data_IF_407619918771
#
_entry.id   IF_407619918771
#
_cell.length_a   1.000
_cell.length_b   1.000
_cell.length_c   1.000
_cell.angle_alpha   90.00
_cell.angle_beta   90.00
_cell.angle_gamma   90.00
#
_symmetry.space_group_name_H-M   'P 1'
#
loop_
_entity.id
_entity.type
_entity.pdbx_description
1 polymer ?
#
# COMPACT_ATOMS: atom_id res chain seq x y z
N UNK A 1 -8.23 -22.41 -4.12
CA UNK A 1 -8.79 -21.78 -5.08
C UNK A 1 -9.96 -20.14 -4.83
N UNK A 2 -10.89 -20.29 -3.47
CA UNK A 2 -11.21 -19.65 -2.91
C UNK A 2 -10.81 -18.30 -2.51
N UNK A 3 -9.58 -18.12 -1.76
CA UNK A 3 -8.92 -17.12 -0.98
C UNK A 3 -8.62 -16.65 -2.53
N UNK A 4 -7.90 -16.78 -3.33
CA UNK A 4 -7.91 -16.16 -4.74
C UNK A 4 -8.89 -15.61 -5.26
N UNK A 5 -10.35 -16.08 -5.25
CA UNK A 5 -11.31 -15.18 -5.74
C UNK A 5 -11.46 -14.30 -5.05
N UNK A 6 -11.92 -14.54 -3.91
CA UNK A 6 -12.10 -13.37 -2.66
C UNK A 6 -11.19 -11.94 -2.66
N UNK A 7 -9.79 -12.15 -3.53
CA UNK A 7 -8.38 -11.09 -3.31
C UNK A 7 -9.20 -10.45 -4.59
N UNK A 8 -9.50 -11.36 -5.67
CA UNK A 8 -9.61 -10.84 -6.94
C UNK A 8 -10.53 -10.26 -7.08
N UNK A 9 -11.91 -10.70 -6.20
CA UNK A 9 -13.08 -9.50 -6.27
C UNK A 9 -13.10 -8.00 -5.65
N UNK A 10 -12.16 -8.04 -4.33
CA UNK A 10 -11.94 -7.08 -3.63
C UNK A 10 -10.94 -6.10 -4.35
N UNK A 11 -9.91 -6.45 -5.17
CA UNK A 11 -8.96 -5.96 -5.86
C UNK A 11 -10.06 -4.92 -7.35
N UNK A 12 -10.31 -5.86 -7.65
CA UNK A 12 -11.15 -6.06 -8.80
C UNK A 12 -12.38 -5.18 -9.51
N UNK A 13 -13.50 -4.84 -8.57
CA UNK A 13 -14.62 -4.26 -8.25
C UNK A 13 -14.22 -2.90 -7.91
N UNK A 14 -13.32 -2.52 -7.22
CA UNK A 14 -12.85 -0.69 -7.03
C UNK A 14 -12.26 -0.32 -8.09
N UNK A 15 -11.37 -0.64 -8.81
CA UNK A 15 -10.74 -0.36 -9.70
C UNK A 15 -11.75 0.47 -10.50
N UNK A 16 -13.03 -1.08 -11.56
CA UNK A 16 -13.47 -0.41 -12.31
C UNK A 16 -13.88 0.96 -11.92
N UNK A 17 -14.86 0.55 -10.13
CA UNK A 17 -15.77 2.07 -10.11
C UNK A 17 -14.79 3.10 -9.85
N UNK A 18 -13.62 2.72 -10.01
CA UNK A 18 -12.97 4.49 -9.82
C UNK A 18 -12.64 4.93 -11.00
N UNK A 19 -12.49 3.97 -12.40
CA UNK A 19 -12.17 4.41 -13.34
C UNK A 19 -14.00 5.41 -14.02
N UNK A 20 -14.49 4.15 -13.43
CA UNK A 20 -16.34 4.90 -14.08
C UNK A 20 -16.72 5.99 -13.83
N UNK A 21 -15.62 6.53 -12.19
CA UNK A 21 -16.59 7.19 -11.78
C UNK A 21 -15.48 8.98 -11.80
N UNK A 22 -14.00 8.25 -12.35
CA UNK A 22 -13.58 9.52 -12.40
C UNK A 22 -14.19 10.14 -14.27
N UNK A 23 -14.75 9.78 -14.65
CA UNK A 23 -15.11 10.13 -16.44
C UNK A 23 -16.38 10.55 -15.74
N UNK A 24 -16.88 9.96 -15.15
CA UNK A 24 -18.63 10.43 -14.54
C UNK A 24 -18.65 12.01 -14.19
N UNK A 25 -18.05 12.66 -14.09
CA UNK A 25 -18.09 13.71 -12.87
C UNK A 25 -17.83 15.07 -14.09
N UNK A 26 -16.93 14.84 -15.09
CA UNK A 26 -16.64 15.60 -16.06
C UNK A 26 -17.41 15.94 -17.42
N UNK A 27 -17.42 16.79 -18.12
CA UNK A 27 -17.88 16.55 -19.63
C UNK A 27 -17.29 15.71 -20.69
N UNK A 28 -18.09 15.38 -21.48
CA UNK A 28 -17.29 14.04 -22.25
C UNK A 28 -16.69 14.64 -22.96
N UNK A 29 -16.09 15.87 -23.49
CA UNK A 29 -15.44 16.80 -23.94
C UNK A 29 -14.31 16.69 -23.41
N UNK A 30 -13.81 16.46 -21.88
CA UNK A 30 -12.77 16.47 -20.87
C UNK A 30 -12.62 15.26 -20.27
N UNK A 31 -13.59 14.06 -21.06
CA UNK A 31 -13.42 12.80 -20.14
C UNK A 31 -11.70 12.09 -20.79
N UNK A 32 -11.14 12.50 -21.38
CA UNK A 32 -9.68 12.39 -21.80
C UNK A 32 -8.50 12.87 -21.29
N UNK A 33 -8.76 14.08 -21.13
CA UNK A 33 -7.93 14.58 -19.76
C UNK A 33 -8.07 14.26 -18.46
N UNK A 34 -9.21 13.85 -18.22
CA UNK A 34 -9.64 13.66 -17.00
C UNK A 34 -8.80 11.95 -16.33
N UNK A 35 -9.25 11.23 -17.52
CA UNK A 35 -8.60 10.10 -17.48
C UNK A 35 -7.11 9.91 -17.08
N UNK A 36 -6.42 10.42 -18.04
CA UNK A 36 -4.61 10.74 -18.11
C UNK A 36 -4.60 11.61 -16.52
N UNK A 37 -5.05 12.17 -16.12
CA UNK A 37 -4.90 12.97 -14.58
C UNK A 37 -4.91 11.88 -13.77
N UNK A 38 -6.10 11.18 -13.90
CA UNK A 38 -6.55 10.03 -13.00
C UNK A 38 -5.24 9.01 -13.01
N UNK A 39 -4.99 8.54 -14.14
CA UNK A 39 -3.98 7.35 -14.49
C UNK A 39 -2.76 7.68 -14.12
N UNK A 40 -2.01 8.88 -14.28
CA UNK A 40 -0.96 9.05 -13.99
C UNK A 40 -0.52 9.37 -12.14
N UNK A 41 -1.92 10.01 -11.20
CA UNK A 41 -1.86 10.14 -10.13
C UNK A 41 -1.79 9.10 -9.64
N UNK A 42 -2.56 8.04 -10.04
CA UNK A 42 -2.79 6.19 -9.62
C UNK A 42 -1.19 5.80 -9.75
N UNK A 43 -0.77 5.76 -11.12
CA UNK A 43 0.62 5.33 -11.40
C UNK A 43 1.76 5.98 -10.21
N UNK A 44 1.72 7.39 -10.42
CA UNK A 44 2.80 7.69 -9.08
C UNK A 44 2.23 7.52 -7.51
N UNK A 45 1.03 6.79 -7.23
CA UNK A 45 0.80 6.94 -5.49
C UNK A 45 1.22 5.64 -5.25
N UNK A 46 0.95 4.76 -6.32
CA UNK A 46 1.76 3.53 -6.42
C UNK A 46 3.06 3.07 -6.03
N UNK A 47 3.92 3.77 -7.01
CA UNK A 47 5.42 4.16 -6.56
C UNK A 47 5.87 4.42 -6.08
N UNK A 48 5.18 5.24 -4.93
CA UNK A 48 5.44 5.84 -3.39
C UNK A 48 4.96 4.80 -2.87
N UNK A 49 3.75 4.49 -2.40
CA UNK A 49 4.01 3.38 -1.98
C UNK A 49 4.57 2.55 -1.68
N UNK A 50 4.76 1.50 -3.07
CA UNK A 50 6.00 0.49 -3.52
C UNK A 50 7.33 1.37 -2.51
N UNK A 51 7.89 2.00 -2.59
CA UNK A 51 8.99 2.98 -2.29
C UNK A 51 8.74 2.70 -0.69
N UNK A 52 7.61 3.20 0.21
CA UNK A 52 7.66 3.40 1.50
C UNK A 52 7.28 1.72 2.42
N UNK A 53 6.83 0.74 1.57
CA UNK A 53 6.89 -0.33 1.75
C UNK A 53 8.03 -0.97 1.62
N UNK A 54 8.91 -0.96 1.22
CA UNK A 54 10.21 -1.63 1.06
C UNK A 54 10.99 -0.93 1.79
N UNK A 55 11.01 0.62 1.87
CA UNK A 55 12.18 1.29 3.24
C UNK A 55 12.03 0.26 4.08
N UNK A 56 10.13 0.72 5.02
CA UNK A 56 9.91 0.11 5.87
C UNK A 56 10.00 -1.33 6.77
N UNK A 57 10.21 -2.00 5.66
CA UNK A 57 10.20 -3.38 5.29
C UNK A 57 12.31 -3.91 5.54
N UNK A 58 12.96 -2.64 4.83
CA UNK A 58 14.25 -2.64 5.50
C UNK A 58 14.97 -2.37 6.43
N UNK A 59 14.10 -1.66 7.11
CA UNK A 59 14.30 -0.57 8.56
C UNK A 59 13.97 -1.72 9.22
N UNK A 60 12.70 -2.23 9.18
CA UNK A 60 12.17 -3.58 10.42
C UNK A 60 13.30 -4.31 10.66
N UNK A 61 13.66 -5.39 9.04
CA UNK A 61 14.55 -6.20 8.73
C UNK A 61 15.69 -5.61 9.53
N UNK A 62 16.43 -4.71 9.47
CA UNK A 62 17.78 -3.87 10.21
C UNK A 62 17.79 -4.00 11.94
N UNK A 63 16.33 -3.44 12.26
CA UNK A 63 16.11 -3.20 13.54
C UNK A 63 16.24 -4.83 14.14
N UNK A 64 15.62 -6.15 13.58
CA UNK A 64 15.72 -6.86 13.87
C UNK A 64 17.44 -7.85 13.90
N UNK A 65 18.39 -7.49 12.90
CA UNK A 65 19.24 -7.93 12.36
C UNK A 65 20.23 -7.44 13.67
N UNK A 66 20.03 -6.12 13.75
CA UNK A 66 20.48 -5.36 15.33
C UNK A 66 20.87 -6.05 16.53
N UNK A 67 19.22 -6.33 16.84
CA UNK A 67 18.34 -6.98 18.22
C UNK A 67 19.16 -8.22 18.18
N UNK A 68 19.51 -9.19 17.32
CA UNK A 68 20.38 -10.38 17.27
C UNK A 68 21.98 -10.37 17.02
N UNK A 69 22.40 -9.02 17.19
CA UNK A 69 23.68 -9.11 17.50
C UNK A 69 24.59 -9.03 15.89
N UNK A 70 24.01 -8.86 15.14
CA UNK A 70 24.36 -9.29 13.73
C UNK A 70 24.92 -7.56 13.71
N UNK A 71 24.97 -7.03 13.94
CA UNK A 71 25.55 -4.95 13.67
C UNK A 71 26.75 -5.01 13.04
N UNK A 72 27.22 -5.69 12.13
CA UNK A 72 28.41 -5.29 11.40
C UNK A 72 28.16 -4.23 9.64
N UNK A 73 29.07 -3.87 9.49
CA UNK A 73 29.16 -3.01 8.29
C UNK A 73 28.42 -3.52 7.14
N UNK A 74 28.07 -4.40 6.89
CA UNK A 74 26.93 -5.28 6.16
C UNK A 74 25.49 -5.42 6.24
N UNK A 75 24.93 -4.45 7.93
CA UNK A 75 23.72 -5.46 8.18
C UNK A 75 22.95 -4.40 7.13
N UNK A 76 23.02 -3.01 6.90
CA UNK A 76 22.16 -2.14 5.89
C UNK A 76 22.04 -2.77 4.63
N UNK A 77 23.06 -3.74 3.66
CA UNK A 77 22.92 -3.88 2.77
C UNK A 77 22.15 -5.69 3.21
N UNK A 78 22.15 -6.64 4.29
CA UNK A 78 21.24 -7.41 4.04
C UNK A 78 20.01 -7.44 4.07
N UNK A 79 19.83 -6.00 5.04
CA UNK A 79 18.34 -5.84 5.25
C UNK A 79 17.83 -5.85 4.15
N UNK A 80 18.20 -4.38 3.19
CA UNK A 80 17.69 -4.09 1.57
C UNK A 80 17.46 -5.79 1.39
N UNK A 81 19.12 -6.72 1.02
CA UNK A 81 18.27 -7.84 0.42
C UNK A 81 17.47 -8.84 1.09
N UNK A 82 17.36 -8.93 2.25
CA UNK A 82 16.04 -9.28 2.55
C UNK A 82 14.62 -8.63 2.16
N UNK A 83 14.27 -7.28 2.42
CA UNK A 83 13.37 -6.56 1.79
C UNK A 83 13.46 -6.85 0.31
N UNK A 84 14.11 -7.33 -0.73
CA UNK A 84 13.81 -7.85 -1.99
C UNK A 84 13.66 -9.07 -2.54
N UNK A 85 13.25 -9.86 -0.86
CA UNK A 85 13.37 -11.23 -1.28
C UNK A 85 14.39 -12.32 -1.19
N UNK A 86 15.60 -11.71 -1.37
CA UNK A 86 16.44 -12.20 -1.88
C UNK A 86 17.42 -12.91 -0.42
N UNK A 87 17.33 -13.89 0.13
CA UNK A 87 17.52 -14.52 1.27
C UNK A 87 19.18 -15.11 0.37
N UNK A 88 19.60 -15.72 -0.35
CA UNK A 88 20.83 -16.09 -0.85
C UNK A 88 22.21 -14.83 -0.65
N UNK A 89 21.20 -13.71 -1.04
CA UNK A 89 22.19 -12.32 -1.32
C UNK A 89 22.33 -12.55 0.28
N UNK A 90 21.16 -12.22 1.55
CA UNK A 90 21.46 -11.91 2.69
C UNK A 90 21.96 -13.12 3.47
N UNK A 91 22.10 -14.45 3.19
CA UNK A 91 22.76 -15.41 3.33
C UNK A 91 24.82 -14.94 2.99
N UNK A 92 24.69 -14.49 2.34
CA UNK A 92 26.70 -14.31 1.99
C UNK A 92 26.89 -13.05 2.55
N UNK A 93 26.01 -11.93 2.80
CA UNK A 93 26.24 -11.12 3.54
C UNK A 93 26.67 -11.23 5.20
N UNK A 94 25.84 -12.33 6.02
CA UNK A 94 25.60 -12.36 7.31
C UNK A 94 26.12 -13.96 6.92
N UNK A 95 27.15 -14.73 6.89
CA UNK A 95 27.56 -16.27 7.03
C UNK A 95 27.34 -16.94 8.76
N UNK A 96 27.40 -16.06 9.69
CA UNK A 96 27.34 -16.32 10.82
C UNK A 96 25.84 -16.84 10.57
N UNK A 97 24.78 -16.28 10.66
CA UNK A 97 23.07 -16.61 10.50
C UNK A 97 22.91 -17.65 9.84
N UNK A 98 22.03 -19.19 10.57
CA UNK A 98 21.66 -19.93 9.76
C UNK A 98 20.42 -19.79 8.54
N UNK A 99 20.45 -20.71 7.32
CA UNK A 99 19.21 -20.09 6.54
C UNK A 99 17.63 -19.85 7.32
N UNK A 100 18.04 -20.81 8.10
CA UNK A 100 16.29 -20.42 9.24
C UNK A 100 15.80 -19.65 9.77
N UNK A 101 17.05 -19.15 10.37
CA UNK A 101 16.39 -17.96 10.97
C UNK A 101 16.67 -16.77 10.49
N UNK A 102 17.12 -16.48 8.67
CA UNK A 102 16.80 -15.25 7.88
C UNK A 102 15.47 -15.55 7.08
N UNK A 103 14.96 -16.93 7.00
CA UNK A 103 13.77 -16.91 6.60
C UNK A 103 12.43 -16.85 7.70
N UNK A 104 12.95 -16.97 9.32
CA UNK A 104 12.28 -16.49 10.43
C UNK A 104 12.15 -15.00 10.62
N UNK A 105 13.07 -14.21 10.62
CA UNK A 105 13.36 -12.57 10.46
C UNK A 105 12.71 -12.23 8.88
N UNK A 106 12.71 -12.43 7.85
CA UNK A 106 11.50 -12.33 7.06
C UNK A 106 10.08 -12.37 7.30
N UNK A 107 10.10 -13.78 7.78
CA UNK A 107 8.07 -14.10 7.95
C UNK A 107 8.21 -12.93 8.84
N UNK A 108 8.53 -12.38 9.93
CA UNK A 108 8.16 -11.53 11.16
C UNK A 108 7.96 -10.73 10.84
N UNK A 109 9.39 -9.71 10.35
CA UNK A 109 9.13 -8.64 9.35
C UNK A 109 8.11 -8.49 8.03
N UNK A 110 7.66 -9.46 7.53
CA UNK A 110 6.38 -9.21 5.96
C UNK A 110 5.34 -9.41 7.32
N UNK A 111 5.00 -10.31 8.29
CA UNK A 111 3.78 -10.44 9.32
C UNK A 111 3.53 -9.14 9.58
N UNK A 112 4.50 -8.32 10.56
CA UNK A 112 4.37 -6.95 10.88
C UNK A 112 3.98 -5.82 10.12
N UNK A 113 4.78 -6.08 9.03
CA UNK A 113 3.93 -5.39 7.90
C UNK A 113 2.78 -5.10 7.57
N UNK A 114 2.08 -6.20 7.16
CA UNK A 114 0.86 -7.27 6.80
C UNK A 114 -0.13 -6.55 7.45
N UNK A 115 -0.23 -6.48 9.16
CA UNK A 115 -0.61 -6.22 9.98
C UNK A 115 -0.69 -4.83 10.28
N UNK A 116 0.44 -3.78 9.65
CA UNK A 116 0.48 -2.20 9.48
C UNK A 116 -0.37 -2.51 8.22
N UNK A 117 0.13 -2.84 7.45
CA UNK A 117 -1.11 -2.14 5.68
C UNK A 117 -2.44 -2.76 6.12
N UNK A 118 -2.98 -4.12 7.08
CA UNK A 118 -3.89 -4.17 7.66
C UNK A 118 -4.83 -3.27 8.16
N UNK A 119 -4.12 -2.48 8.90
CA UNK A 119 -4.66 -1.49 10.07
C UNK A 119 -4.60 -0.27 9.67
N UNK A 120 -3.73 -0.02 8.37
CA UNK A 120 -3.84 1.67 7.50
C UNK A 120 -5.08 1.58 6.78
N UNK A 121 -5.13 -0.01 6.08
CA UNK A 121 -6.68 -0.05 4.96
C UNK A 121 -7.55 -0.02 5.81
N UNK A 122 -7.79 -0.70 7.24
CA UNK A 122 -9.30 -0.52 8.02
C UNK A 122 -9.48 0.72 8.61
N UNK A 123 -8.40 1.81 8.65
CA UNK A 123 -9.08 3.07 9.20
C UNK A 123 -9.20 3.75 8.21
N UNK A 124 -8.36 3.80 6.79
CA UNK A 124 -9.32 4.87 4.97
C UNK A 124 -10.34 3.75 5.23
N UNK A 125 -10.65 2.40 5.25
CA UNK A 125 -12.62 2.35 5.12
C UNK A 125 -12.83 3.00 5.87
N UNK A 126 -12.88 3.19 7.34
CA UNK A 126 -13.52 3.18 8.03
C UNK A 126 -13.92 5.05 7.79
N UNK A 127 -13.00 5.85 7.49
CA UNK A 127 -12.71 7.33 7.17
C UNK A 127 -14.05 7.65 6.07
N UNK A 128 -13.52 6.68 5.01
CA UNK A 128 -14.50 6.45 3.63
C UNK A 128 -15.56 6.72 4.28
N UNK A 129 -16.09 5.23 5.33
CA UNK A 129 -17.48 4.74 5.70
C UNK A 129 -18.26 6.05 6.46
N UNK A 130 -17.33 6.45 7.17
CA UNK A 130 -17.72 7.67 8.19
C UNK A 130 -18.53 9.04 7.20
N UNK A 131 -17.33 9.50 6.23
CA UNK A 131 -17.69 10.22 4.79
C UNK A 131 -18.80 10.03 3.98
N UNK A 132 -19.31 8.82 3.63
CA UNK A 132 -20.28 8.62 3.19
C UNK A 132 -21.62 8.57 4.35
N UNK A 133 -21.55 8.31 5.22
CA UNK A 133 -22.51 8.51 6.67
C UNK A 133 -22.79 9.24 6.76
N UNK A 134 -22.40 10.53 6.47
CA UNK A 134 -22.68 12.41 6.23
C UNK A 134 -23.87 12.79 5.99
N UNK A 135 -24.44 12.71 5.94
CA UNK A 135 -26.05 13.44 5.16
C UNK A 135 -25.70 14.89 4.49
N UNK A 136 -25.39 14.66 3.10
CA UNK A 136 -25.19 15.75 2.04
C UNK A 136 -26.46 17.14 2.79
N UNK A 137 -25.48 18.07 3.68
CA UNK A 137 -26.27 19.43 3.65
C UNK A 137 -27.32 19.73 2.86
N UNK A 138 -28.44 19.87 2.96
CA UNK A 138 -29.29 20.56 1.90
C UNK A 138 -29.07 21.81 0.75
N UNK A 139 -28.59 21.34 0.16
CA UNK A 139 -28.20 22.52 -1.27
C UNK A 139 -29.50 23.24 -1.36
N UNK A 140 -29.14 24.59 -0.74
CA UNK A 140 -30.31 25.73 -0.48
C UNK A 140 -30.42 25.84 -1.93
N UNK A 141 -30.98 25.27 -2.77
CA UNK A 141 -31.87 25.54 -4.09
C UNK A 141 -32.88 25.71 -4.07
N UNK A 142 -33.60 27.34 -3.09
CA UNK A 142 -34.39 28.13 -3.19
C UNK A 142 -34.47 29.73 -2.90
N UNK A 143 -33.32 29.89 -3.70
CA UNK A 143 -32.49 31.73 -3.84
C UNK A 143 -32.66 32.20 -4.62
N UNK A 144 -33.56 31.48 -6.26
CA UNK A 144 -34.44 32.14 -7.84
C UNK A 144 -35.06 31.81 -7.75
N UNK A 145 -35.87 32.35 -6.96
CA UNK A 145 -37.06 32.19 -7.68
C UNK A 145 -38.91 33.34 -7.03
N UNK A 146 -37.81 34.42 -7.13
CA UNK A 146 -38.41 35.93 -7.16
C UNK A 146 -38.47 37.43 -8.10
N UNK A 147 -37.82 37.02 -8.85
CA UNK A 147 -38.48 38.55 -9.39
C UNK A 147 -38.42 38.13 -10.84
#
# INVERSE_FOLDING_TARGET
>A
MAPLLVIGAGTGLPWGLMDALSVSVVPTSRAGMAAGIFGTMRVAGEGIALALVGALLAALSRSHLVHMGAAGDHAPAAAAALAAGDLAQAARLIPALPAARLVALQTDALQLLLWVLCAITGVAALVVLVMLRRPAAPSDAHATASA
#
